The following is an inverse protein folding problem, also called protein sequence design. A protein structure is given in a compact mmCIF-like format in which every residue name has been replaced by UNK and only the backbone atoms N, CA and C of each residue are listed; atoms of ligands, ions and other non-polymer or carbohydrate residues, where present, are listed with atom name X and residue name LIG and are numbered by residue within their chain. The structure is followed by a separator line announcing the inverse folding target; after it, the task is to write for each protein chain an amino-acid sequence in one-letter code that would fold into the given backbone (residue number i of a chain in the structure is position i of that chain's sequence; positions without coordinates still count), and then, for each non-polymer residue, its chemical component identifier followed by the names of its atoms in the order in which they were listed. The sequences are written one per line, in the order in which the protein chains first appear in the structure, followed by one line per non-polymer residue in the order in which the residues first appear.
data_IF_430964327578
#
_entry.id   IF_430964327578
#
_cell.length_a   1.000
_cell.length_b   1.000
_cell.length_c   1.000
_cell.angle_alpha   90.00
_cell.angle_beta   90.00
_cell.angle_gamma   90.00
#
_symmetry.space_group_name_H-M   'P 1'
#
loop_
_entity.id
_entity.type
_entity.pdbx_description
1 polymer ?
#
# COMPACT_ATOMS: atom_id res chain seq x y z
N UNK A 1 14.41 33.73 -13.96
CA UNK A 1 13.09 33.66 -13.17
C UNK A 1 12.41 33.17 -14.78
N UNK A 2 12.86 34.02 -15.93
CA UNK A 2 11.64 33.47 -16.90
C UNK A 2 11.49 32.40 -17.63
N UNK A 3 12.85 31.69 -17.67
CA UNK A 3 13.13 30.75 -18.62
C UNK A 3 12.57 29.80 -17.56
N UNK A 4 12.76 29.74 -16.34
CA UNK A 4 12.13 28.60 -15.60
C UNK A 4 10.58 28.40 -15.63
N UNK A 5 9.77 29.85 -15.72
CA UNK A 5 8.38 29.68 -15.90
C UNK A 5 8.34 29.03 -17.38
N UNK A 6 9.23 29.46 -18.20
CA UNK A 6 8.64 29.26 -19.45
C UNK A 6 8.60 27.37 -19.43
N UNK A 7 9.64 26.71 -19.05
CA UNK A 7 10.02 25.52 -18.74
C UNK A 7 8.56 24.69 -18.28
N UNK A 8 8.44 25.24 -17.04
CA UNK A 8 7.07 24.97 -16.16
C UNK A 8 5.81 24.92 -16.78
N UNK A 9 5.99 26.07 -17.83
CA UNK A 9 4.31 26.23 -18.61
C UNK A 9 4.72 24.91 -19.67
N UNK A 10 5.62 24.93 -20.50
CA UNK A 10 6.04 23.77 -21.36
C UNK A 10 5.88 22.32 -21.04
N UNK A 11 6.08 21.92 -19.99
CA UNK A 11 5.88 20.58 -18.99
C UNK A 11 4.40 20.35 -18.55
N UNK A 12 3.89 21.78 -18.23
CA UNK A 12 2.67 21.78 -17.93
C UNK A 12 1.33 21.36 -19.16
N UNK A 13 2.12 21.96 -20.53
CA UNK A 13 1.48 21.76 -21.65
C UNK A 13 1.79 20.33 -22.22
N UNK A 14 2.90 19.59 -21.92
CA UNK A 14 2.73 17.62 -21.77
C UNK A 14 2.38 17.24 -20.76
N UNK A 15 0.89 17.49 -19.67
CA UNK A 15 0.63 17.09 -18.41
C UNK A 15 2.32 16.47 -17.75
N UNK A 16 2.96 16.86 -18.09
CA UNK A 16 3.87 16.11 -16.62
C UNK A 16 3.99 17.08 -15.58
N UNK A 17 3.55 16.52 -14.44
CA UNK A 17 3.18 17.25 -13.31
C UNK A 17 4.88 17.69 -12.36
N UNK A 18 4.96 18.60 -11.71
CA UNK A 18 5.76 18.78 -11.38
C UNK A 18 5.76 18.02 -9.50
N UNK A 19 6.41 17.25 -9.04
CA UNK A 19 7.13 16.50 -8.10
C UNK A 19 7.30 17.87 -7.03
N UNK A 20 6.86 18.03 -5.73
CA UNK A 20 6.38 18.91 -4.81
C UNK A 20 8.08 18.52 -3.92
N UNK A 21 8.27 19.61 -3.64
CA UNK A 21 9.42 19.23 -2.88
C UNK A 21 9.23 19.95 -1.45
N UNK A 22 9.63 19.11 -0.71
CA UNK A 22 9.54 19.27 0.91
C UNK A 22 9.84 20.95 1.18
N UNK A 23 9.00 21.49 1.85
CA UNK A 23 7.98 21.51 2.86
C UNK A 23 6.83 21.61 2.03
N UNK A 24 6.52 21.56 0.60
CA UNK A 24 5.63 21.72 0.06
C UNK A 24 4.71 20.33 -0.45
N UNK A 25 4.73 19.61 0.63
CA UNK A 25 4.28 17.66 0.10
C UNK A 25 2.32 18.05 0.14
N UNK A 26 1.69 18.75 -0.01
CA UNK A 26 0.62 19.20 -0.63
C UNK A 26 -0.18 19.23 0.68
N UNK A 27 -1.04 18.61 0.99
CA UNK A 27 -2.05 18.96 2.17
C UNK A 27 -2.39 17.26 2.94
N UNK A 28 -0.67 17.28 2.88
CA UNK A 28 -0.58 16.31 4.09
C UNK A 28 -1.05 16.99 5.49
N UNK A 29 -1.03 15.57 6.48
CA UNK A 29 -0.92 15.71 8.01
C UNK A 29 0.54 16.78 8.24
N UNK A 30 0.92 16.68 8.63
CA UNK A 30 2.47 17.31 8.24
C UNK A 30 2.95 16.39 9.87
N UNK A 31 2.55 16.26 10.87
CA UNK A 31 2.66 15.51 12.14
C UNK A 31 2.90 13.89 11.98
N UNK A 32 1.83 13.50 10.81
CA UNK A 32 2.43 11.96 10.50
C UNK A 32 3.42 11.58 9.10
N UNK A 33 3.94 12.83 8.14
CA UNK A 33 5.33 12.59 7.66
C UNK A 33 6.24 11.65 8.45
N UNK A 34 7.05 12.72 9.84
CA UNK A 34 7.88 11.70 10.39
C UNK A 34 7.38 9.97 10.57
N UNK A 35 5.93 10.02 11.45
CA UNK A 35 5.47 8.71 12.12
C UNK A 35 5.37 7.67 10.56
N UNK A 36 5.21 8.10 9.24
CA UNK A 36 5.46 7.36 8.13
C UNK A 36 6.75 7.03 7.48
N UNK A 37 7.77 7.50 7.60
CA UNK A 37 8.74 7.54 7.61
C UNK A 37 9.27 6.08 8.77
N UNK A 38 9.17 6.52 10.04
CA UNK A 38 9.50 5.38 10.86
C UNK A 38 8.28 3.93 10.77
N UNK A 39 7.53 4.52 10.28
CA UNK A 39 6.60 3.49 10.38
C UNK A 39 7.07 2.03 8.99
N UNK A 40 7.39 3.00 8.16
CA UNK A 40 8.05 2.24 6.62
C UNK A 40 10.00 1.80 7.26
N UNK A 41 10.15 1.99 8.24
CA UNK A 41 11.62 2.03 8.67
C UNK A 41 11.38 0.33 9.52
N UNK A 42 10.53 0.73 10.38
CA UNK A 42 9.88 -0.28 11.62
C UNK A 42 9.31 -1.69 10.73
N UNK A 43 8.80 -1.36 9.75
CA UNK A 43 8.28 -2.58 9.10
C UNK A 43 9.18 -3.30 8.11
N UNK A 44 10.61 -2.65 7.23
CA UNK A 44 12.01 -3.45 6.86
C UNK A 44 11.88 -4.34 8.22
N UNK A 45 11.79 -3.61 9.64
CA UNK A 45 13.01 -4.21 10.98
C UNK A 45 12.36 -5.53 11.00
N UNK A 46 10.95 -5.48 11.08
CA UNK A 46 10.00 -6.22 11.60
C UNK A 46 10.24 -7.60 10.53
N UNK A 47 9.80 -7.05 9.39
CA UNK A 47 10.19 -8.23 7.92
C UNK A 47 11.50 -9.32 8.36
N UNK A 48 12.65 -8.31 8.48
CA UNK A 48 13.77 -9.08 8.70
C UNK A 48 13.82 -9.65 9.66
N UNK A 49 13.55 -9.38 10.91
CA UNK A 49 13.72 -10.01 12.51
C UNK A 49 12.30 -11.14 12.03
N UNK A 50 12.16 -10.93 11.77
CA UNK A 50 10.93 -12.17 11.73
C UNK A 50 11.31 -13.37 10.82
N UNK A 51 12.20 -12.61 9.96
CA UNK A 51 12.69 -14.27 8.66
C UNK A 51 13.79 -14.61 9.76
N UNK A 52 14.73 -13.67 10.06
CA UNK A 52 15.61 -14.27 10.81
C UNK A 52 15.34 -15.48 12.48
N UNK A 53 14.03 -15.28 13.16
CA UNK A 53 13.56 -16.33 14.07
C UNK A 53 12.49 -16.83 13.42
N UNK A 54 12.00 -17.06 12.31
CA UNK A 54 11.33 -18.08 11.65
C UNK A 54 12.68 -19.71 11.40
N UNK A 55 13.95 -18.62 11.21
CA UNK A 55 14.85 -19.98 11.64
C UNK A 55 15.70 -20.30 12.45
N UNK A 56 15.20 -20.24 13.89
CA UNK A 56 15.38 -20.68 15.20
C UNK A 56 14.58 -20.64 15.55
N UNK A 57 13.05 -20.23 15.76
CA UNK A 57 11.50 -20.88 16.22
C UNK A 57 10.84 -21.81 15.37
N UNK A 58 10.74 -22.43 16.11
CA UNK A 58 9.32 -23.30 15.19
C UNK A 58 7.76 -22.80 14.90
N UNK A 59 7.77 -22.61 13.32
CA UNK A 59 6.49 -21.78 13.44
C UNK A 59 6.19 -22.52 12.53
N UNK A 60 4.39 -22.96 12.79
CA UNK A 60 3.68 -23.94 12.12
C UNK A 60 2.30 -23.16 11.58
N UNK A 61 2.09 -22.87 10.52
CA UNK A 61 0.67 -22.42 9.89
C UNK A 61 -0.01 -23.04 9.28
N UNK A 62 -1.53 -23.69 9.59
CA UNK A 62 -2.16 -24.44 9.24
C UNK A 62 -2.91 -24.09 7.76
N UNK A 63 -2.76 -25.26 6.71
CA UNK A 63 -2.91 -24.91 5.52
C UNK A 63 -4.49 -24.71 5.16
N UNK A 64 -5.57 -24.64 6.14
CA UNK A 64 -6.82 -24.52 6.01
C UNK A 64 -7.48 -23.42 6.84
N UNK A 65 -7.25 -22.95 7.61
CA UNK A 65 -7.36 -21.94 8.27
C UNK A 65 -5.94 -20.67 8.96
N UNK A 66 -6.23 -19.57 9.04
CA UNK A 66 -5.54 -18.48 9.76
C UNK A 66 -4.60 -18.60 10.60
N UNK A 67 -4.85 -20.20 11.41
CA UNK A 67 -4.18 -20.46 12.92
C UNK A 67 -2.70 -20.40 12.64
N UNK A 68 -2.31 -19.91 13.71
CA UNK A 68 -0.68 -20.24 13.85
C UNK A 68 0.20 -20.32 15.11
N UNK A 69 0.65 -21.68 14.72
CA UNK A 69 1.22 -22.62 16.30
C UNK A 69 2.79 -22.07 16.47
N UNK A 70 3.49 -21.26 17.47
CA UNK A 70 4.56 -21.24 18.10
C UNK A 70 5.03 -22.42 18.83
N UNK A 71 6.16 -23.18 18.58
CA UNK A 71 6.57 -24.38 19.44
C UNK A 71 7.12 -25.62 18.65
N UNK A 72 7.37 -26.57 19.36
CA UNK A 72 8.10 -27.41 18.37
C UNK A 72 7.71 -28.11 17.98
N UNK A 73 6.17 -28.53 18.32
CA UNK A 73 5.40 -29.40 17.30
C UNK A 73 3.67 -28.79 17.55
N UNK A 74 3.16 -28.59 16.73
CA UNK A 74 1.83 -28.40 16.14
C UNK A 74 0.69 -29.21 17.12
N UNK A 75 -0.37 -27.95 17.85
CA UNK A 75 -0.71 -28.77 18.93
C UNK A 75 -2.36 -29.84 18.13
N UNK A 76 -2.67 -30.82 19.22
CA UNK A 76 -3.99 -31.36 18.80
C UNK A 76 -5.36 -31.26 19.04
N UNK A 77 -5.24 -29.80 19.87
CA UNK A 77 -6.91 -29.00 19.91
C UNK A 77 -7.34 -29.53 18.53
N UNK A 78 -8.95 -29.75 18.75
CA UNK A 78 -9.86 -29.93 17.61
C UNK A 78 -10.58 -28.67 17.30
N UNK A 79 -10.28 -27.81 16.72
CA UNK A 79 -10.68 -26.26 16.76
C UNK A 79 -10.22 -25.73 15.40
N UNK A 80 -9.83 -26.60 14.63
CA UNK A 80 -9.63 -26.02 12.75
C UNK A 80 -11.19 -25.81 12.64
N UNK A 81 -11.53 -24.45 11.85
CA UNK A 81 -12.91 -24.40 11.34
C UNK A 81 -12.18 -24.65 9.84
N UNK A 82 -11.08 -24.63 8.82
CA UNK A 82 -10.45 -24.62 7.94
C UNK A 82 -11.40 -25.43 6.77
N UNK A 83 -11.16 -25.83 5.57
CA UNK A 83 -11.96 -26.53 4.53
C UNK A 83 -11.36 -28.07 4.89
N UNK A 84 -12.72 -29.23 4.58
CA UNK A 84 -12.52 -29.81 5.00
C UNK A 84 -12.34 -30.42 6.85
N UNK A 85 -12.49 -29.73 7.51
CA UNK A 85 -12.97 -30.01 8.72
C UNK A 85 -13.33 -31.27 9.50
N UNK A 86 -14.93 -31.46 8.89
CA UNK A 86 -15.09 -32.38 9.60
C UNK A 86 -14.64 -33.91 8.86
N UNK A 87 -13.63 -34.10 7.47
CA UNK A 87 -12.57 -35.53 7.66
C UNK A 87 -11.77 -35.54 8.12
N UNK A 88 -11.40 -34.29 8.97
CA UNK A 88 -10.73 -34.26 9.43
C UNK A 88 -10.49 -34.08 10.86
N UNK A 89 -11.32 -34.24 12.07
CA UNK A 89 -12.08 -34.45 13.02
C UNK A 89 -11.46 -32.90 13.43
N UNK A 90 -11.78 -31.97 12.74
CA UNK A 90 -11.40 -30.68 13.15
C UNK A 90 -9.82 -30.15 13.65
N UNK A 91 -8.93 -31.37 13.12
CA UNK A 91 -7.52 -31.31 13.40
C UNK A 91 -6.77 -30.31 12.74
N UNK A 92 -5.85 -29.91 12.98
CA UNK A 92 -5.22 -28.80 12.19
C UNK A 92 -4.22 -29.35 11.14
N UNK A 93 -3.90 -28.64 9.76
CA UNK A 93 -2.79 -29.20 8.57
C UNK A 93 -1.94 -28.70 8.95
N UNK A 94 -0.99 -28.92 9.96
CA UNK A 94 0.35 -27.78 10.18
C UNK A 94 1.23 -28.14 8.94
N UNK A 95 1.81 -27.23 8.56
CA UNK A 95 3.01 -27.17 7.69
C UNK A 95 4.19 -25.93 7.93
N UNK A 96 5.18 -26.31 7.80
CA UNK A 96 6.26 -25.60 8.53
C UNK A 96 5.49 -23.70 8.14
N UNK A 97 5.50 -22.91 8.74
CA UNK A 97 5.25 -21.53 9.30
C UNK A 97 6.34 -20.55 8.01
N UNK A 98 5.82 -19.74 7.22
CA UNK A 98 6.37 -18.76 6.65
C UNK A 98 6.25 -17.76 7.28
N UNK A 99 6.53 -16.14 6.64
CA UNK A 99 6.23 -14.63 6.75
C UNK A 99 4.87 -14.42 6.66
N UNK A 100 4.77 -14.87 5.23
CA UNK A 100 3.09 -14.95 5.20
C UNK A 100 1.88 -15.53 6.19
N UNK A 101 2.29 -16.48 6.84
CA UNK A 101 1.42 -17.04 7.88
C UNK A 101 1.24 -16.07 9.11
N UNK A 102 2.44 -15.34 9.55
CA UNK A 102 2.88 -14.40 10.82
C UNK A 102 2.24 -13.16 10.42
N UNK A 103 2.78 -12.57 9.54
CA UNK A 103 2.33 -11.34 8.98
C UNK A 103 1.36 -11.84 7.64
N UNK A 104 0.38 -11.61 7.70
CA UNK A 104 -0.43 -11.99 6.39
C UNK A 104 -0.45 -10.59 5.27
N UNK A 105 -0.39 -11.12 4.51
CA UNK A 105 -0.05 -10.00 3.06
C UNK A 105 -1.58 -9.19 2.68
N UNK A 106 -1.47 -8.12 3.56
CA UNK A 106 -2.62 -7.33 3.34
C UNK A 106 -2.03 -6.12 2.01
N UNK A 107 -2.54 -6.31 0.65
CA UNK A 107 -2.00 -5.83 -0.36
C UNK A 107 -3.21 -4.43 -0.67
N UNK A 108 -2.64 -3.15 -1.59
CA UNK A 108 -3.53 -2.16 -2.22
C UNK A 108 -2.54 -1.94 -3.50
N UNK A 109 -3.68 -1.97 -3.56
CA UNK A 109 -3.31 -1.02 -5.27
C UNK A 109 -2.59 0.29 -5.12
N UNK A 110 -1.79 0.43 -5.94
CA UNK A 110 -1.00 1.86 -5.93
C UNK A 110 -1.34 2.39 -6.59
N UNK A 111 -2.03 3.92 -6.57
CA UNK A 111 -2.34 4.93 -7.27
C UNK A 111 -1.28 6.13 -7.29
N UNK A 112 -1.19 6.53 -8.26
CA UNK A 112 -0.24 7.85 -8.71
C UNK A 112 -1.30 8.63 -8.46
N UNK A 113 -2.51 8.92 -8.25
CA UNK A 113 -3.20 10.10 -7.75
C UNK A 113 -4.43 9.17 -7.22
N UNK A 114 -4.33 9.68 -5.86
CA UNK A 114 -5.19 8.76 -4.80
C UNK A 114 -6.47 9.15 -4.78
N UNK A 115 -6.76 10.46 -5.69
CA UNK A 115 -8.55 10.98 -5.97
C UNK A 115 -8.80 10.89 -7.43
N UNK A 116 -7.81 9.75 -8.33
CA UNK A 116 -8.30 9.53 -9.79
C UNK A 116 -9.17 8.90 -10.21
N UNK A 117 -9.16 7.91 -10.97
CA UNK A 117 -9.88 6.94 -11.48
C UNK A 117 -10.06 5.83 -10.37
N UNK A 118 -11.10 5.45 -10.23
CA UNK A 118 -10.90 4.13 -9.21
C UNK A 118 -10.53 2.92 -10.01
N UNK A 119 -9.87 1.95 -9.60
CA UNK A 119 -9.54 0.52 -10.45
C UNK A 119 -10.94 -0.24 -10.09
N UNK A 120 -10.88 -0.53 -11.74
CA UNK A 120 -12.04 -1.38 -12.09
C UNK A 120 -11.53 -2.54 -12.18
N UNK A 121 -12.44 -3.85 -11.95
CA UNK A 121 -12.07 -5.32 -12.47
C UNK A 121 -11.29 -5.47 -13.68
N UNK A 122 -11.84 -5.11 -14.86
CA UNK A 122 -11.09 -4.88 -15.72
C UNK A 122 -9.75 -3.99 -16.16
N UNK A 123 -9.66 -3.47 -15.45
CA UNK A 123 -8.24 -2.64 -15.42
C UNK A 123 -7.43 -3.09 -14.29
N UNK A 124 -7.53 -3.77 -13.49
CA UNK A 124 -6.90 -3.99 -11.93
C UNK A 124 -5.51 -4.47 -11.99
N UNK A 125 -5.76 -5.28 -13.27
CA UNK A 125 -3.80 -5.87 -13.89
C UNK A 125 -3.08 -4.90 -14.07
N UNK A 126 -3.07 -3.92 -14.60
CA UNK A 126 -2.85 -2.07 -15.24
C UNK A 126 -2.00 -1.82 -13.80
N UNK A 127 -2.60 -2.23 -12.70
CA UNK A 127 -1.78 -1.22 -11.29
C UNK A 127 -1.38 -2.17 -10.49
N UNK A 128 0.40 -1.50 -10.25
CA UNK A 128 1.23 -2.53 -8.66
C UNK A 128 0.20 -2.70 -7.43
N UNK A 129 0.69 -3.97 -7.54
CA UNK A 129 -0.25 -4.17 -5.44
C UNK A 129 1.29 -4.19 -4.54
N UNK A 130 0.78 -3.32 -3.83
CA UNK A 130 2.12 -3.02 -2.76
C UNK A 130 1.33 -3.70 -1.01
N UNK A 131 2.53 -3.63 -0.51
CA UNK A 131 1.54 -4.01 0.87
C UNK A 131 0.84 -2.39 1.30
N UNK A 132 -0.04 -2.75 2.15
CA UNK A 132 -1.18 -1.53 2.12
C UNK A 132 -0.65 -0.86 3.03
N UNK A 133 0.64 -0.83 4.41
CA UNK A 133 1.32 -0.07 5.11
C UNK A 133 2.30 0.80 4.20
N UNK A 134 2.77 0.26 3.33
CA UNK A 134 3.72 0.64 2.18
C UNK A 134 2.85 2.59 1.07
N UNK A 135 1.94 1.93 1.17
CA UNK A 135 0.87 2.65 0.46
C UNK A 135 0.14 3.60 1.12
N UNK A 136 0.09 3.65 2.21
CA UNK A 136 -0.57 4.38 3.64
C UNK A 136 0.70 5.49 4.07
N UNK A 137 2.02 5.00 3.95
CA UNK A 137 3.29 5.47 4.30
C UNK A 137 3.21 6.10 2.96
N UNK A 138 2.83 6.32 1.77
CA UNK A 138 3.55 6.94 0.52
C UNK A 138 2.21 8.05 0.54
N UNK A 139 1.09 7.59 1.05
CA UNK A 139 0.06 8.66 0.90
C UNK A 139 0.37 9.99 2.05
N UNK A 140 0.98 9.35 3.33
CA UNK A 140 0.96 9.88 4.61
C UNK A 140 2.58 10.92 4.30
N UNK A 141 3.27 10.91 3.52
CA UNK A 141 4.17 11.89 3.01
C UNK A 141 5.63 11.00 2.48
N UNK A 142 5.57 9.73 2.51
CA UNK A 142 6.93 9.05 2.23
C UNK A 142 7.27 9.01 1.05
N UNK A 143 8.24 9.58 -0.05
CA UNK A 143 8.68 9.31 -1.39
C UNK A 143 9.46 8.26 -1.83
N UNK A 144 8.79 6.75 -2.23
CA UNK A 144 9.14 6.05 -3.11
C UNK A 144 9.41 6.65 -4.27
N UNK A 145 10.79 6.53 -5.17
CA UNK A 145 10.84 6.50 -6.59
C UNK A 145 9.88 5.65 -7.49
N UNK A 146 9.91 4.46 -7.08
CA UNK A 146 9.40 3.48 -7.45
C UNK A 146 7.70 3.18 -7.41
N UNK A 147 7.00 4.02 -6.69
CA UNK A 147 5.69 4.73 -5.86
C UNK A 147 5.60 5.60 -6.40
N UNK A 148 5.59 6.29 -7.23
CA UNK A 148 5.61 8.21 -7.48
C UNK A 148 4.21 8.47 -6.75
N UNK A 149 3.62 9.09 -5.60
CA UNK A 149 2.30 9.92 -5.87
C UNK A 149 2.35 11.17 -5.86
N UNK A 150 1.48 11.85 -6.52
CA UNK A 150 0.88 13.04 -6.40
C UNK A 150 0.32 13.50 -5.88
N UNK A 151 0.59 14.62 -5.06
CA UNK A 151 0.51 15.99 -3.89
C UNK A 151 -0.26 17.29 -4.84
N UNK A 152 -1.12 17.80 -3.93
CA UNK A 152 -2.09 18.30 -4.22
C UNK A 152 -1.77 19.97 -3.04
N UNK A 153 -1.92 21.05 -3.24
CA UNK A 153 -1.68 22.14 -2.34
C UNK A 153 -2.70 22.86 -2.12
N UNK A 154 -3.70 22.60 -2.86
CA UNK A 154 -5.18 22.84 -2.39
C UNK A 154 -6.41 21.61 -2.73
N UNK A 155 -7.55 21.42 -1.65
CA UNK A 155 -8.31 20.58 -1.36
C UNK A 155 -9.03 20.85 -2.91
N UNK A 156 -9.22 19.41 -3.24
CA UNK A 156 -10.31 18.66 -4.23
C UNK A 156 -11.25 18.72 -4.18
N UNK A 157 -12.55 19.23 -4.94
CA UNK A 157 -13.73 18.73 -5.04
C UNK A 157 -14.40 17.74 -5.98
N UNK A 158 -15.19 16.94 -5.34
CA UNK A 158 -15.29 15.52 -6.39
C UNK A 158 -16.66 16.05 -6.63
N UNK A 159 -17.31 16.33 -8.03
CA UNK A 159 -18.52 16.73 -8.31
C UNK A 159 -19.05 15.74 -9.31
N UNK A 160 -19.53 14.48 -9.18
CA UNK A 160 -19.57 13.15 -9.76
C UNK A 160 -18.82 12.59 -9.93
N UNK A 161 -18.00 12.55 -11.04
CA UNK A 161 -16.66 11.96 -11.70
C UNK A 161 -15.99 12.77 -11.77
N UNK A 162 -16.42 13.76 -11.75
CA UNK A 162 -15.14 14.82 -12.06
C UNK A 162 -14.24 15.38 -11.23
N UNK A 163 -13.33 15.50 -10.91
CA UNK A 163 -12.22 15.96 -10.13
C UNK A 163 -11.86 17.48 -10.44
N UNK A 164 -12.08 18.31 -9.54
CA UNK A 164 -11.70 19.63 -9.53
C UNK A 164 -10.80 20.34 -8.69
N UNK A 165 -9.84 20.54 -9.32
CA UNK A 165 -8.46 21.25 -8.24
C UNK A 165 -8.36 22.81 -8.42
N UNK A 166 -9.12 23.17 -7.44
CA UNK A 166 -8.76 24.36 -6.46
C UNK A 166 -7.39 25.45 -7.41
N UNK A 167 -6.29 24.98 -7.08
CA UNK A 167 -5.34 25.52 -7.32
C UNK A 167 -5.33 25.95 -9.11
N UNK A 168 -5.53 25.05 -9.57
CA UNK A 168 -5.38 24.69 -11.11
C UNK A 168 -6.34 25.73 -12.08
N UNK A 169 -7.94 25.77 -11.95
CA UNK A 169 -9.22 26.21 -12.38
C UNK A 169 -9.26 25.21 -13.34
N UNK A 170 -8.47 23.80 -13.63
CA UNK A 170 -8.71 23.06 -14.26
C UNK A 170 -9.46 21.95 -14.26
N UNK A 171 -10.63 21.66 -14.79
CA UNK A 171 -11.61 20.52 -14.64
C UNK A 171 -10.74 19.14 -15.52
N UNK A 172 -10.59 18.69 -14.99
CA UNK A 172 -9.64 17.32 -15.16
C UNK A 172 -11.29 16.06 -16.08
N UNK A 173 -11.94 16.14 -16.93
CA UNK A 173 -11.93 14.75 -16.87
C UNK A 173 -11.47 13.80 -16.90
N UNK A 174 -11.54 13.23 -16.04
CA UNK A 174 -11.26 11.60 -16.20
C UNK A 174 -10.99 11.06 -17.56
N UNK A 175 -9.80 11.08 -17.97
CA UNK A 175 -9.22 10.95 -19.80
C UNK A 175 -8.22 9.14 -19.51
N UNK A 176 -8.83 8.37 -20.06
CA UNK A 176 -8.34 7.37 -20.11
C UNK A 176 -6.42 7.56 -20.39
N UNK A 177 -5.81 7.42 -19.78
CA UNK A 177 -4.07 7.13 -20.02
C UNK A 177 -4.01 6.10 -19.45
N UNK A 178 -3.96 5.31 -20.90
CA UNK A 178 -3.03 3.80 -20.98
C UNK A 178 -1.64 4.12 -20.75
#
# INVERSE_FOLDING_TARGET
MLQASRREKRLAQMHIEKPLEPPKNGLLVPELVPVAHEVLDNWKVLIRGLSQLLNVVSVYGCRKCPQVHVGPVGHQIQDCYGSGSQRRNSHHSWARGSINDVLIPIESYHLFDPFGRRVKHDTRFDYDRIPAIVELCIQAGVDLPQYPSRRRTAPVRMIGKKVIDRATNKSSHLHHQI
#
